data_IF_496580690809
#
_entry.id   IF_496580690809
#
_cell.length_a   1.000
_cell.length_b   1.000
_cell.length_c   1.000
_cell.angle_alpha   90.00
_cell.angle_beta   90.00
_cell.angle_gamma   90.00
#
_symmetry.space_group_name_H-M   'P 1'
#
loop_
_entity.id
_entity.type
_entity.pdbx_description
1 polymer ?
#
# COMPACT_ATOMS: atom_id res chain seq x y z
N UNK A 1 -3.13 -20.01 -38.62
CA UNK A 1 -3.91 -18.93 -39.19
C UNK A 1 -5.43 -19.19 -37.96
N UNK A 2 -5.30 -19.22 -36.97
CA UNK A 2 -6.68 -19.14 -36.49
C UNK A 2 -6.71 -17.86 -35.71
N UNK A 3 -7.62 -16.88 -35.94
CA UNK A 3 -8.43 -15.65 -35.42
C UNK A 3 -8.42 -15.83 -33.86
N UNK A 4 -8.03 -15.48 -33.11
CA UNK A 4 -8.67 -15.30 -31.51
C UNK A 4 -9.54 -14.68 -31.76
N UNK A 5 -11.17 -14.48 -31.32
CA UNK A 5 -12.32 -13.64 -30.91
C UNK A 5 -11.58 -12.99 -30.43
N UNK A 6 -12.50 -12.35 -29.36
CA UNK A 6 -12.09 -11.42 -28.39
C UNK A 6 -12.28 -11.88 -27.03
N UNK A 7 -11.11 -12.32 -26.85
CA UNK A 7 -11.24 -12.89 -24.78
C UNK A 7 -12.49 -11.99 -24.01
N UNK A 8 -13.57 -12.67 -24.25
CA UNK A 8 -14.39 -12.24 -22.89
C UNK A 8 -13.81 -11.71 -21.97
N UNK A 9 -14.17 -10.18 -21.89
CA UNK A 9 -13.17 -9.73 -20.42
C UNK A 9 -13.68 -10.35 -19.17
N UNK A 10 -15.00 -10.59 -18.80
CA UNK A 10 -15.09 -11.82 -17.39
C UNK A 10 -14.46 -13.14 -17.57
N UNK A 11 -14.30 -13.96 -18.59
CA UNK A 11 -13.30 -14.89 -18.15
C UNK A 11 -11.87 -14.46 -18.19
N UNK A 12 -11.29 -13.64 -18.70
CA UNK A 12 -10.13 -13.04 -18.64
C UNK A 12 -9.92 -12.52 -17.01
N UNK A 13 -10.76 -11.94 -16.58
CA UNK A 13 -11.27 -11.50 -15.30
C UNK A 13 -10.42 -12.56 -13.71
N UNK A 14 -12.14 -13.75 -13.93
CA UNK A 14 -11.82 -14.47 -13.14
C UNK A 14 -10.77 -15.65 -13.00
N UNK A 15 -9.80 -15.71 -14.46
CA UNK A 15 -8.98 -16.27 -14.53
C UNK A 15 -7.52 -16.31 -14.03
N UNK A 16 -7.79 -14.39 -14.02
CA UNK A 16 -6.99 -13.46 -13.37
C UNK A 16 -6.92 -13.97 -11.96
N UNK A 17 -8.42 -13.19 -11.09
CA UNK A 17 -8.45 -13.79 -9.63
C UNK A 17 -8.08 -14.94 -9.46
N UNK A 18 -8.22 -16.21 -10.47
CA UNK A 18 -8.15 -17.17 -9.65
C UNK A 18 -6.33 -17.76 -9.77
N UNK A 19 -5.59 -16.93 -10.88
CA UNK A 19 -4.37 -17.58 -10.81
C UNK A 19 -3.81 -16.64 -9.87
N UNK A 20 -4.19 -14.84 -9.59
CA UNK A 20 -3.89 -14.26 -8.40
C UNK A 20 -3.67 -14.62 -7.23
N UNK A 21 -4.94 -15.64 -6.90
CA UNK A 21 -4.93 -16.12 -5.24
C UNK A 21 -4.25 -17.54 -5.45
N UNK A 22 -3.85 -18.76 -6.29
CA UNK A 22 -2.64 -19.48 -6.68
C UNK A 22 -1.69 -19.07 -6.92
N UNK A 23 -1.44 -18.29 -7.57
CA UNK A 23 0.08 -17.82 -8.21
C UNK A 23 0.82 -16.75 -7.02
N UNK A 24 -0.25 -15.87 -6.61
CA UNK A 24 0.50 -15.00 -6.04
C UNK A 24 -0.17 -15.21 -4.36
N UNK A 25 -0.01 -15.95 -3.59
CA UNK A 25 -0.41 -15.91 -2.40
C UNK A 25 -0.97 -14.65 -1.71
N UNK A 26 -1.98 -15.01 -1.99
CA UNK A 26 -2.70 -13.78 -1.41
C UNK A 26 -2.90 -13.70 0.15
N UNK A 27 -2.63 -14.63 0.89
CA UNK A 27 -2.50 -14.09 2.71
C UNK A 27 -1.56 -13.62 2.75
N UNK A 28 0.09 -13.51 1.79
CA UNK A 28 1.10 -12.92 1.93
C UNK A 28 1.07 -11.67 1.44
N UNK A 29 0.06 -11.35 0.80
CA UNK A 29 -0.03 -10.08 -0.34
C UNK A 29 -0.78 -8.88 1.00
N UNK A 30 -1.84 -9.60 1.74
CA UNK A 30 -2.89 -8.86 2.07
C UNK A 30 -2.15 -8.61 3.77
N UNK A 31 -1.19 -9.58 4.19
CA UNK A 31 -1.00 -10.14 5.36
C UNK A 31 -1.30 -10.77 6.28
N UNK A 32 -2.77 -11.41 5.59
CA UNK A 32 -3.26 -12.12 6.62
C UNK A 32 -4.87 -11.40 6.45
N UNK A 33 -5.10 -10.48 5.87
CA UNK A 33 -6.17 -9.18 5.90
C UNK A 33 -6.88 -10.10 4.73
N UNK A 34 -8.95 -9.86 5.25
CA UNK A 34 -9.34 -9.82 3.56
C UNK A 34 -8.88 -9.00 2.75
N UNK A 35 -8.85 -9.62 1.24
CA UNK A 35 -9.01 -8.76 0.56
C UNK A 35 -10.14 -8.40 -0.09
N UNK A 36 -10.63 -6.98 -0.50
CA UNK A 36 -11.57 -6.95 -1.10
C UNK A 36 -11.69 -7.09 -2.79
N UNK A 37 -12.76 -7.87 -3.26
CA UNK A 37 -12.39 -8.08 -4.54
C UNK A 37 -13.86 -7.93 -5.37
N UNK A 38 -13.65 -7.31 -6.31
CA UNK A 38 -14.99 -6.60 -7.20
C UNK A 38 -15.29 -8.00 -8.50
N UNK A 39 -16.41 -7.95 -8.00
CA UNK A 39 -17.15 -9.39 -9.07
C UNK A 39 -18.50 -8.18 -9.87
N UNK A 40 -18.22 -8.90 -11.24
CA UNK A 40 -19.42 -8.92 -12.23
C UNK A 40 -20.28 -9.81 -11.76
N UNK A 41 -21.77 -9.29 -12.14
CA UNK A 41 -22.93 -9.64 -12.55
C UNK A 41 -22.29 -11.93 -13.04
N UNK A 42 -21.55 -11.80 -13.83
CA UNK A 42 -21.60 -12.88 -14.70
C UNK A 42 -20.15 -13.92 -13.42
N UNK A 43 -19.08 -13.43 -12.76
CA UNK A 43 -18.58 -14.11 -11.67
C UNK A 43 -19.22 -14.58 -10.36
N UNK A 44 -20.48 -13.56 -9.93
CA UNK A 44 -21.19 -13.88 -8.95
C UNK A 44 -22.24 -15.13 -9.30
N UNK A 45 -22.90 -15.18 -10.52
CA UNK A 45 -23.97 -16.24 -10.87
C UNK A 45 -22.98 -17.19 -11.65
N UNK A 46 -21.87 -17.22 -11.53
CA UNK A 46 -21.11 -18.51 -12.27
C UNK A 46 -20.34 -18.70 -11.21
N UNK A 47 -20.71 -18.47 -9.81
CA UNK A 47 -19.98 -19.24 -8.77
C UNK A 47 -18.37 -18.84 -8.67
N UNK A 48 -17.96 -17.99 -9.15
CA UNK A 48 -16.34 -17.72 -9.08
C UNK A 48 -15.92 -17.61 -7.70
N UNK A 49 -16.87 -16.55 -6.83
CA UNK A 49 -16.08 -15.97 -5.71
C UNK A 49 -16.19 -17.86 -4.71
N UNK A 50 -16.58 -18.56 -5.05
CA UNK A 50 -16.79 -20.19 -4.31
C UNK A 50 -15.68 -20.87 -4.41
N UNK A 51 -15.18 -20.39 -5.60
CA UNK A 51 -13.25 -21.19 -5.43
C UNK A 51 -12.31 -20.31 -4.49
N UNK A 52 -12.86 -19.41 -3.82
CA UNK A 52 -11.73 -18.39 -2.46
C UNK A 52 -12.64 -18.62 -1.09
N UNK A 53 -11.38 -18.63 -0.64
CA UNK A 53 -11.56 -19.10 0.54
C UNK A 53 -12.27 -17.85 1.54
N UNK A 54 -13.41 -18.17 2.39
CA UNK A 54 -14.92 -17.03 2.96
C UNK A 54 -13.88 -16.25 4.18
N UNK A 55 -12.19 -16.42 4.16
CA UNK A 55 -12.16 -16.06 5.34
C UNK A 55 -10.78 -14.83 4.82
N UNK A 56 -10.54 -15.22 3.41
CA UNK A 56 -9.52 -14.93 3.10
C UNK A 56 -9.73 -13.57 1.82
N UNK A 57 -11.32 -13.58 1.89
CA UNK A 57 -11.87 -12.55 1.02
C UNK A 57 -13.27 -11.99 0.90
N UNK A 58 -13.39 -10.38 0.91
CA UNK A 58 -14.75 -9.33 0.70
C UNK A 58 -15.39 -9.55 -0.80
N UNK A 59 -16.04 -10.12 -0.77
CA UNK A 59 -17.22 -10.03 -2.25
C UNK A 59 -17.47 -8.62 -2.84
N UNK A 60 -17.09 -7.68 -3.31
CA UNK A 60 -17.46 -6.51 -3.56
C UNK A 60 -18.52 -6.78 -4.95
N UNK A 61 -19.39 -6.67 -4.41
CA UNK A 61 -20.69 -5.87 -5.59
C UNK A 61 -20.69 -4.69 -6.54
N UNK A 62 -20.76 -4.97 -7.34
CA UNK A 62 -19.67 -3.62 -8.31
C UNK A 62 -21.18 -2.67 -8.38
N UNK A 63 -21.48 -1.20 -8.23
CA UNK A 63 -22.55 -0.70 -8.37
C UNK A 63 -23.39 -1.15 -9.99
N UNK A 64 -22.42 -1.17 -11.18
CA UNK A 64 -23.31 -1.67 -12.32
C UNK A 64 -24.05 -2.87 -12.18
N UNK A 65 -24.46 -4.00 -11.50
CA UNK A 65 -24.58 -5.43 -11.34
C UNK A 65 -26.25 -4.66 -10.81
N UNK A 66 -26.73 -5.06 -11.76
CA UNK A 66 -28.47 -5.46 -11.71
C UNK A 66 -28.68 -6.40 -10.49
N UNK A 67 -29.04 -6.05 -9.48
CA UNK A 67 -30.19 -6.81 -8.40
C UNK A 67 -31.27 -7.56 -8.95
N UNK A 68 -30.63 -8.63 -10.59
CA UNK A 68 -31.66 -9.68 -10.33
C UNK A 68 -32.08 -10.50 -9.81
N UNK A 69 -32.94 -11.64 -10.25
CA UNK A 69 -33.02 -12.91 -9.07
C UNK A 69 -32.03 -13.65 -8.71
N UNK A 70 -31.52 -14.10 -9.93
CA UNK A 70 -30.11 -14.86 -10.36
C UNK A 70 -28.92 -14.55 -8.81
N UNK A 71 -28.66 -12.65 -8.98
CA UNK A 71 -27.80 -12.08 -8.04
C UNK A 71 -27.83 -12.26 -6.79
N UNK A 72 -29.33 -12.16 -6.09
CA UNK A 72 -29.95 -12.09 -5.31
C UNK A 72 -29.50 -13.65 -4.89
N UNK A 73 -29.92 -14.48 -5.43
CA UNK A 73 -29.82 -16.15 -4.83
C UNK A 73 -28.66 -16.18 -4.91
N UNK A 74 -27.40 -16.04 -6.07
CA UNK A 74 -25.93 -15.89 -5.74
C UNK A 74 -25.58 -15.37 -4.02
N UNK A 75 -25.75 -14.25 -3.94
CA UNK A 75 -25.52 -13.48 -3.13
C UNK A 75 -25.34 -13.93 -1.99
N UNK A 76 -27.15 -14.52 -1.80
CA UNK A 76 -27.81 -15.58 -0.54
C UNK A 76 -27.16 -16.96 -0.10
N UNK A 77 -26.78 -17.51 -1.63
CA UNK A 77 -25.68 -18.78 -1.63
C UNK A 77 -24.10 -18.63 -0.78
N UNK A 78 -23.49 -17.11 -1.06
CA UNK A 78 -22.53 -16.47 -0.31
C UNK A 78 -22.52 -16.59 0.83
N UNK A 79 -23.25 -15.64 1.33
CA UNK A 79 -23.73 -15.48 2.91
C UNK A 79 -23.88 -16.73 3.38
N UNK A 80 -24.95 -18.22 3.12
CA UNK A 80 -24.99 -19.03 4.13
C UNK A 80 -23.22 -19.64 3.74
N UNK A 81 -22.48 -19.73 3.16
CA UNK A 81 -21.17 -20.02 2.76
C UNK A 81 -20.12 -19.29 3.49
N UNK A 82 -20.57 -18.06 4.51
CA UNK A 82 -19.89 -17.41 4.88
C UNK A 82 -18.80 -16.25 4.62
N UNK A 83 -19.46 -16.35 3.06
CA UNK A 83 -18.61 -14.53 3.01
C UNK A 83 -19.16 -13.44 3.33
N UNK A 84 -18.52 -12.93 3.50
CA UNK A 84 -18.79 -11.41 3.59
C UNK A 84 -19.53 -10.58 2.23
N UNK A 85 -20.17 -9.77 2.23
CA UNK A 85 -20.60 -9.28 1.32
C UNK A 85 -20.77 -7.47 1.10
N UNK A 86 -19.57 -6.61 0.09
CA UNK A 86 -19.25 -5.51 -0.03
C UNK A 86 -20.49 -4.74 -0.89
N UNK A 87 -21.29 -3.72 -0.82
CA UNK A 87 -22.03 -3.03 -2.10
C UNK A 87 -21.09 -1.79 -2.44
N UNK A 88 -20.17 -1.97 -3.47
CA UNK A 88 -19.52 -0.55 -4.00
C UNK A 88 -20.37 0.92 -4.55
N UNK A 89 -19.92 1.90 -4.11
CA UNK A 89 -20.92 3.08 -4.75
C UNK A 89 -22.09 3.67 -4.38
N UNK A 90 -22.06 2.54 -2.90
CA UNK A 90 -23.91 2.73 -2.50
C UNK A 90 -24.89 4.30 -2.87
N UNK A 91 -25.80 4.41 -3.62
CA UNK A 91 -26.88 5.02 -4.36
C UNK A 91 -27.79 5.01 -3.48
N UNK A 92 -28.24 6.25 -2.91
CA UNK A 92 -29.52 6.20 -1.61
C UNK A 92 -31.05 4.97 -2.55
N UNK A 93 -30.98 5.86 -3.50
CA UNK A 93 -31.94 5.76 -4.94
C UNK A 93 -32.47 4.68 -5.17
N UNK A 94 -30.64 3.86 -5.40
CA UNK A 94 -31.03 2.48 -6.62
C UNK A 94 -31.96 1.60 -6.24
N UNK A 95 -32.80 1.27 -6.88
CA UNK A 95 -33.74 0.26 -6.39
C UNK A 95 -32.85 -1.34 -6.07
N UNK A 96 -31.44 -0.88 -7.32
CA UNK A 96 -30.97 -2.81 -7.02
C UNK A 96 -30.35 -3.01 -5.93
N UNK A 97 -29.34 -1.26 -5.29
CA UNK A 97 -28.92 -1.76 -3.70
C UNK A 97 -29.85 -1.88 -2.95
N UNK A 98 -30.91 -1.45 -3.05
CA UNK A 98 -32.02 -1.71 -1.64
C UNK A 98 -32.64 -3.51 -1.52
N UNK A 99 -32.36 -4.23 -3.55
CA UNK A 99 -32.38 -5.24 -2.54
C UNK A 99 -31.30 -6.01 -2.22
N UNK A 100 -30.14 -5.76 -2.17
CA UNK A 100 -28.66 -6.37 -1.78
C UNK A 100 -28.64 -6.21 -0.71
N UNK A 101 -29.21 -4.94 -0.03
CA UNK A 101 -28.76 -4.10 1.10
C UNK A 101 -28.87 -5.30 2.17
N UNK A 102 -29.59 -5.91 2.43
CA UNK A 102 -30.39 -6.73 3.54
C UNK A 102 -29.38 -8.28 3.50
N UNK A 103 -28.21 -8.59 2.54
CA UNK A 103 -27.51 -8.99 2.13
C UNK A 103 -25.77 -8.64 2.82
N UNK A 104 -25.70 -7.21 2.96
CA UNK A 104 -24.62 -6.62 2.78
C UNK A 104 -23.86 -6.36 4.15
N UNK A 105 -22.62 -6.82 4.41
CA UNK A 105 -21.68 -6.74 5.64
C UNK A 105 -21.15 -5.38 5.82
N UNK A 106 -20.67 -4.65 4.67
CA UNK A 106 -20.06 -3.31 4.23
C UNK A 106 -21.04 -2.76 3.48
N UNK A 107 -20.93 -1.82 3.15
CA UNK A 107 -21.48 -0.11 2.75
C UNK A 107 -20.81 0.87 2.29
N UNK A 108 -20.56 0.80 0.99
CA UNK A 108 -19.17 1.86 0.55
C UNK A 108 -19.72 2.95 0.32
N UNK A 109 -19.24 3.89 0.32
CA UNK A 109 -20.00 5.53 0.41
C UNK A 109 -18.73 6.26 -0.28
N UNK A 110 -18.83 7.06 -1.23
CA UNK A 110 -17.94 7.37 -2.04
C UNK A 110 -18.38 9.06 -1.78
N UNK A 111 -17.01 9.18 -1.15
CA UNK A 111 -16.93 10.60 -0.81
C UNK A 111 -16.62 11.73 -1.07
N UNK A 112 -15.96 11.53 -2.85
CA UNK A 112 -16.39 12.48 -3.85
C UNK A 112 -17.36 12.57 -4.57
N UNK A 113 -17.94 11.84 -4.39
CA UNK A 113 -18.95 11.73 -5.64
C UNK A 113 -20.25 12.36 -4.37
N UNK A 114 -20.58 12.18 -3.17
CA UNK A 114 -21.37 12.62 -2.31
C UNK A 114 -20.90 14.20 -1.32
N UNK A 115 -22.10 15.02 -1.17
CA UNK A 115 -21.69 16.45 -0.40
C UNK A 115 -21.87 15.72 1.17
N UNK A 116 -21.92 16.40 2.13
CA UNK A 116 -21.79 16.59 3.48
C UNK A 116 -23.71 15.99 4.17
N UNK A 117 -24.20 16.25 3.49
CA UNK A 117 -25.73 15.57 3.50
C UNK A 117 -26.54 14.56 3.14
N UNK A 118 -25.47 14.19 1.63
CA UNK A 118 -25.53 12.95 1.51
C UNK A 118 -24.72 11.59 2.13
N UNK A 119 -23.56 12.37 2.91
CA UNK A 119 -23.25 11.32 3.73
C UNK A 119 -23.58 11.42 4.88
N UNK A 120 -24.09 12.03 5.22
CA UNK A 120 -25.06 11.72 6.80
C UNK A 120 -26.31 11.26 6.85
N UNK A 121 -26.96 11.42 5.47
CA UNK A 121 -28.14 10.64 5.07
C UNK A 121 -27.89 8.86 4.97
N UNK A 122 -26.46 8.30 4.26
CA UNK A 122 -26.24 7.49 4.20
C UNK A 122 -26.17 7.13 5.53
N UNK A 123 -25.26 7.08 6.06
CA UNK A 123 -25.11 7.33 7.97
C UNK A 123 -26.29 6.64 8.63
N UNK A 124 -27.81 7.52 8.39
CA UNK A 124 -28.91 7.61 9.00
C UNK A 124 -29.41 6.00 8.57
N UNK A 125 -29.59 5.87 7.51
CA UNK A 125 -30.15 5.06 6.86
C UNK A 125 -29.66 3.59 6.66
N UNK A 126 -28.37 3.40 6.46
CA UNK A 126 -27.54 2.32 6.46
C UNK A 126 -26.96 1.81 7.37
N UNK A 127 -26.70 2.77 8.56
CA UNK A 127 -26.39 1.60 9.86
C UNK A 127 -27.58 0.79 10.51
N UNK A 128 -26.89 -0.73 10.90
CA UNK A 128 -27.64 -1.12 11.27
C UNK A 128 -26.60 -2.26 12.28
N UNK A 129 -26.92 -2.55 13.04
CA UNK A 129 -26.27 -4.02 13.67
C UNK A 129 -25.39 -4.53 12.65
N UNK A 130 -24.13 -4.93 13.15
CA UNK A 130 -23.23 -5.85 12.57
C UNK A 130 -22.89 -5.27 10.83
N UNK A 131 -23.18 -4.27 10.46
CA UNK A 131 -22.96 -3.56 9.41
C UNK A 131 -21.82 -2.95 9.13
N UNK A 132 -20.84 -2.81 8.23
CA UNK A 132 -19.78 -1.60 8.64
C UNK A 132 -19.91 -0.36 7.44
N UNK A 133 -19.81 0.38 8.00
CA UNK A 133 -19.85 1.74 6.64
C UNK A 133 -18.30 1.73 6.77
N UNK A 134 -18.20 1.81 5.19
CA UNK A 134 -16.72 2.40 4.82
C UNK A 134 -16.86 3.49 3.94
N UNK A 135 -15.61 4.28 4.24
CA UNK A 135 -15.60 6.14 3.01
C UNK A 135 -14.55 5.64 2.59
N UNK A 136 -15.03 6.08 0.95
CA UNK A 136 -14.23 5.58 0.21
C UNK A 136 -14.04 7.18 -0.69
N UNK A 137 -12.62 7.30 -1.11
CA UNK A 137 -12.24 7.92 -1.48
C UNK A 137 -11.89 9.54 -0.93
N UNK A 138 -11.73 8.84 0.38
CA UNK A 138 -11.10 9.99 1.21
C UNK A 138 -9.69 10.70 1.24
N UNK A 139 -10.09 12.00 0.74
CA UNK A 139 -8.42 12.64 0.29
C UNK A 139 -7.87 13.67 1.46
N UNK A 140 -8.64 13.72 2.49
CA UNK A 140 -8.01 15.05 3.13
C UNK A 140 -8.30 14.37 4.73
N UNK A 141 -7.53 15.20 5.92
CA UNK A 141 -7.45 14.08 7.10
C UNK A 141 -9.66 15.09 7.78
N UNK A 142 -9.48 16.45 7.01
CA UNK A 142 -11.05 16.45 7.56
C UNK A 142 -11.49 15.64 7.52
N UNK A 143 -12.43 15.33 6.26
CA UNK A 143 -12.39 14.03 5.60
C UNK A 143 -12.42 13.19 6.53
N UNK A 144 -11.69 12.41 6.88
CA UNK A 144 -11.21 11.26 7.06
C UNK A 144 -12.10 11.21 9.22
N UNK A 145 -11.36 12.28 10.01
CA UNK A 145 -12.09 12.63 10.50
C UNK A 145 -13.41 12.91 11.23
N UNK A 146 -14.01 13.45 9.78
CA UNK A 146 -15.75 13.71 9.74
C UNK A 146 -16.47 12.40 9.97
N UNK A 147 -15.74 11.40 8.85
CA UNK A 147 -16.27 9.92 8.46
C UNK A 147 -16.03 9.31 9.97
N UNK A 148 -14.87 9.19 10.78
CA UNK A 148 -14.70 8.44 12.13
C UNK A 148 -15.87 9.01 13.02
N UNK A 149 -15.94 10.43 13.13
CA UNK A 149 -16.61 10.85 13.97
C UNK A 149 -18.53 10.60 13.85
N UNK A 150 -18.52 10.09 12.57
CA UNK A 150 -20.36 9.89 11.71
C UNK A 150 -20.59 8.22 12.13
N UNK A 151 -19.28 7.60 12.32
CA UNK A 151 -19.75 6.09 12.24
C UNK A 151 -19.67 5.12 10.72
N UNK A 152 -18.63 5.79 9.98
CA UNK A 152 -17.15 5.20 9.50
C UNK A 152 -16.45 4.44 9.59
N UNK A 153 -16.21 3.22 10.24
CA UNK A 153 -15.41 2.12 10.29
C UNK A 153 -14.43 1.54 9.63
N UNK A 154 -14.46 1.76 8.18
CA UNK A 154 -13.63 1.46 7.39
C UNK A 154 -13.18 2.67 6.87
N UNK A 155 -12.09 2.84 6.05
CA UNK A 155 -11.74 4.02 5.44
C UNK A 155 -10.72 3.92 4.61
N UNK A 156 -11.07 4.29 3.14
CA UNK A 156 -10.41 4.16 1.44
C UNK A 156 -10.12 4.93 1.36
N UNK A 157 -8.84 5.44 0.70
CA UNK A 157 -8.42 6.70 -0.28
C UNK A 157 -6.82 6.89 0.48
N UNK A 158 -6.57 8.06 -0.42
CA UNK A 158 -5.23 8.43 -0.41
C UNK A 158 -4.77 9.68 0.98
N UNK A 159 -5.61 10.11 1.51
CA UNK A 159 -5.56 11.03 2.69
C UNK A 159 -4.13 10.85 3.57
N UNK A 160 -3.96 9.72 3.96
CA UNK A 160 -3.03 9.05 4.77
C UNK A 160 -1.33 9.47 4.19
N UNK A 161 -1.48 9.25 2.99
CA UNK A 161 -0.48 9.72 2.06
C UNK A 161 -0.15 11.08 1.51
N UNK A 162 -1.10 11.82 1.52
CA UNK A 162 -0.64 13.20 1.03
C UNK A 162 0.06 14.32 2.22
N UNK A 163 0.71 15.32 2.41
CA UNK A 163 1.66 15.61 3.04
C UNK A 163 0.35 16.65 3.39
N UNK A 164 -0.39 16.76 5.11
CA UNK A 164 -1.28 17.75 5.27
C UNK A 164 -0.08 18.51 6.42
N UNK A 165 0.41 19.96 5.58
CA UNK A 165 1.09 20.51 6.38
C UNK A 165 0.47 21.47 7.84
N UNK A 166 1.16 20.94 8.55
CA UNK A 166 0.56 21.51 9.66
C UNK A 166 1.83 22.61 10.29
N UNK A 167 1.13 23.77 9.92
CA UNK A 167 2.09 25.22 10.30
C UNK A 167 2.39 25.52 11.35
N UNK A 168 4.19 25.81 11.62
CA UNK A 168 4.46 25.82 13.03
C UNK A 168 5.12 25.08 13.53
N UNK A 169 4.63 24.28 13.49
CA UNK A 169 5.02 22.57 14.59
C UNK A 169 6.57 22.53 14.06
N UNK A 170 7.40 22.47 14.97
CA UNK A 170 8.65 22.15 14.92
C UNK A 170 9.10 20.30 14.80
N UNK A 171 9.92 19.96 13.75
CA UNK A 171 10.08 18.31 14.02
C UNK A 171 10.87 18.05 15.66
N UNK A 172 9.82 16.77 16.16
CA UNK A 172 10.36 16.70 17.78
C UNK A 172 11.69 16.10 17.42
N UNK A 173 12.64 16.18 18.54
CA UNK A 173 13.79 16.27 18.26
C UNK A 173 14.34 14.34 17.63
N UNK A 174 13.58 14.07 18.51
CA UNK A 174 13.42 12.28 17.87
C UNK A 174 13.69 12.05 17.32
N UNK A 175 12.56 12.51 15.85
CA UNK A 175 12.72 12.37 14.72
C UNK A 175 13.69 13.00 13.88
N UNK A 176 14.41 13.95 14.30
CA UNK A 176 15.53 14.35 13.54
C UNK A 176 16.79 13.55 14.06
N UNK A 177 16.99 13.35 14.88
CA UNK A 177 18.30 12.05 15.06
C UNK A 177 17.88 10.96 13.96
N UNK A 178 16.39 10.74 13.50
CA UNK A 178 16.63 9.55 12.62
C UNK A 178 16.47 9.81 10.79
N UNK A 179 16.50 11.15 10.82
CA UNK A 179 16.97 11.90 9.90
C UNK A 179 18.02 12.45 9.83
N UNK A 180 18.87 12.36 10.29
CA UNK A 180 20.66 12.53 10.54
C UNK A 180 20.97 11.26 10.40
N UNK A 181 20.45 9.98 10.78
CA UNK A 181 21.05 8.76 10.34
C UNK A 181 20.68 8.26 9.10
N UNK A 182 19.53 8.80 8.40
CA UNK A 182 19.11 8.92 6.95
C UNK A 182 20.71 9.00 6.43
N UNK A 183 20.44 11.08 6.78
CA UNK A 183 21.49 11.26 5.89
C UNK A 183 23.21 10.20 5.98
N UNK A 184 23.26 10.17 6.83
CA UNK A 184 24.35 9.30 7.39
C UNK A 184 24.37 7.68 6.53
N UNK A 185 23.25 7.74 6.04
CA UNK A 185 23.71 6.20 5.52
C UNK A 185 23.27 6.81 3.95
N UNK A 186 23.47 7.91 3.64
CA UNK A 186 23.89 8.59 2.03
C UNK A 186 25.42 8.62 1.75
N UNK A 187 26.17 8.27 2.44
CA UNK A 187 27.66 9.30 2.49
C UNK A 187 27.93 7.64 1.25
N UNK A 188 28.62 8.31 0.58
CA UNK A 188 29.36 7.40 -0.53
C UNK A 188 30.04 5.75 -0.01
N UNK A 189 30.82 6.14 0.93
CA UNK A 189 31.21 4.61 1.86
C UNK A 189 30.65 5.57 3.24
N UNK A 190 30.09 3.96 3.86
CA UNK A 190 29.50 3.91 5.43
C UNK A 190 30.00 4.13 5.80
N UNK A 191 30.63 5.58 6.92
CA UNK A 191 30.74 5.12 7.94
C UNK A 191 30.59 4.86 9.14
N UNK A 192 30.91 3.16 9.62
CA UNK A 192 30.33 1.92 10.34
C UNK A 192 30.04 2.28 11.87
N UNK A 193 31.47 3.00 11.94
CA UNK A 193 31.35 4.12 13.71
C UNK A 193 30.65 5.18 13.64
N UNK A 194 30.11 6.07 13.31
CA UNK A 194 29.26 6.79 12.93
C UNK A 194 28.02 6.29 12.72
N UNK A 195 27.27 4.90 12.41
CA UNK A 195 26.43 4.55 12.32
C UNK A 195 25.89 4.04 13.75
N UNK A 196 27.37 3.06 13.98
CA UNK A 196 26.79 2.54 15.29
C UNK A 196 26.67 2.94 16.47
N UNK A 197 27.50 3.96 16.65
CA UNK A 197 26.89 5.19 17.50
C UNK A 197 25.74 5.37 17.23
N UNK A 198 24.85 6.26 16.50
CA UNK A 198 24.03 6.38 16.18
C UNK A 198 22.91 5.67 16.63
N UNK A 199 22.97 4.32 16.06
CA UNK A 199 22.40 3.25 16.89
C UNK A 199 22.24 2.73 17.66
N UNK A 200 23.07 2.98 18.14
CA UNK A 200 23.26 2.69 20.25
C UNK A 200 22.64 3.91 20.85
N UNK A 201 23.01 4.76 20.80
CA UNK A 201 22.62 5.81 21.40
C UNK A 201 20.85 6.10 21.03
N UNK A 202 20.35 5.05 20.27
CA UNK A 202 18.88 4.98 20.33
C UNK A 202 18.65 3.14 20.77
N UNK A 203 17.74 3.20 22.22
CA UNK A 203 17.83 1.91 22.83
C UNK A 203 16.81 0.89 21.72
N UNK A 204 15.35 1.75 21.23
CA UNK A 204 14.48 1.38 20.60
C UNK A 204 15.17 0.91 19.37
N UNK A 205 15.42 1.82 18.72
CA UNK A 205 16.65 1.05 17.14
C UNK A 205 17.63 -0.07 17.31
N UNK A 206 18.39 0.57 18.70
CA UNK A 206 19.01 -1.15 19.11
C UNK A 206 18.13 -2.13 18.71
N UNK A 207 17.02 -2.71 19.89
CA UNK A 207 16.63 -3.35 20.02
C UNK A 207 15.82 -3.77 18.72
N UNK A 208 15.37 -3.06 18.17
CA UNK A 208 14.34 -3.77 16.72
C UNK A 208 15.53 -4.14 15.68
N UNK A 209 16.70 -3.65 15.60
CA UNK A 209 17.84 -4.11 14.79
C UNK A 209 18.16 -5.56 15.32
N UNK A 210 18.49 -5.60 16.70
CA UNK A 210 18.74 -7.00 17.28
C UNK A 210 17.85 -7.66 16.53
N UNK A 211 16.74 -7.82 17.09
CA UNK A 211 15.08 -8.28 16.73
C UNK A 211 15.10 -9.05 15.33
N UNK A 212 15.34 -7.90 14.66
CA UNK A 212 15.08 -8.16 13.10
C UNK A 212 16.14 -9.49 12.56
N UNK A 213 17.46 -8.60 13.08
CA UNK A 213 18.53 -9.55 12.22
C UNK A 213 18.63 -11.21 13.57
N UNK A 214 17.94 -11.66 14.24
CA UNK A 214 18.05 -12.66 15.24
C UNK A 214 16.05 -13.31 14.62
N UNK A 215 15.66 -12.68 13.96
CA UNK A 215 14.55 -13.70 13.38
C UNK A 215 14.65 -14.56 12.61
N UNK A 216 13.44 -15.37 12.29
CA UNK A 216 13.45 -16.54 11.51
C UNK A 216 14.21 -15.98 9.88
N UNK A 217 13.92 -14.98 9.75
CA UNK A 217 14.56 -14.45 8.26
C UNK A 217 15.79 -14.61 7.75
N UNK A 218 16.60 -14.79 9.26
CA UNK A 218 18.17 -14.46 8.50
C UNK A 218 18.95 -15.89 9.78
N UNK A 219 19.06 -16.75 8.61
CA UNK A 219 19.42 -18.06 8.98
C UNK A 219 20.90 -17.87 9.64
N UNK A 220 21.07 -17.24 10.86
CA UNK A 220 22.96 -17.21 10.61
C UNK A 220 23.18 -18.03 11.54
N UNK A 221 24.34 -18.91 11.72
CA UNK A 221 25.03 -19.52 12.34
C UNK A 221 24.89 -19.77 13.89
N UNK A 222 25.48 -18.22 14.06
CA UNK A 222 25.35 -17.63 15.65
C UNK A 222 24.28 -16.12 15.89
N UNK A 223 24.03 -16.40 17.24
CA UNK A 223 23.24 -15.21 17.73
C UNK A 223 24.33 -13.38 17.39
N UNK A 224 23.26 -12.50 16.53
CA UNK A 224 23.81 -11.63 16.56
C UNK A 224 23.67 -10.76 18.45
N UNK A 225 25.12 -10.45 18.62
CA UNK A 225 24.72 -10.17 19.95
C UNK A 225 25.11 -8.16 20.00
N UNK A 226 25.68 -7.69 19.33
CA UNK A 226 26.03 -6.21 19.10
C UNK A 226 25.67 -5.80 17.91
N UNK A 227 25.53 -4.41 17.69
CA UNK A 227 25.08 -3.76 16.60
C UNK A 227 26.51 -3.52 15.77
N UNK A 228 27.30 -3.40 15.68
CA UNK A 228 28.91 -3.57 15.05
C UNK A 228 28.76 -5.01 14.78
N UNK A 229 28.63 -6.07 15.06
CA UNK A 229 28.40 -7.98 14.79
C UNK A 229 26.90 -7.34 13.55
N UNK A 230 26.05 -7.16 13.85
CA UNK A 230 24.95 -6.58 12.97
C UNK A 230 25.20 -6.08 11.60
N UNK A 231 25.63 -4.92 11.39
CA UNK A 231 26.28 -4.19 10.35
C UNK A 231 27.91 -4.71 9.56
N UNK A 232 28.36 -5.60 10.42
CA UNK A 232 29.32 -5.90 9.73
C UNK A 232 28.58 -7.81 9.00
N UNK A 233 27.46 -8.32 9.91
CA UNK A 233 27.24 -9.57 9.04
C UNK A 233 26.31 -8.91 7.81
N UNK A 234 25.68 -8.14 7.73
CA UNK A 234 24.99 -7.80 6.97
C UNK A 234 25.54 -7.15 5.93
N UNK A 235 26.48 -6.30 5.54
CA UNK A 235 27.26 -5.41 4.49
C UNK A 235 26.86 -4.39 4.71
N UNK A 236 27.56 -3.06 3.96
CA UNK A 236 27.01 -1.62 3.66
C UNK A 236 25.53 -1.92 3.21
N UNK A 237 25.62 -2.53 1.91
CA UNK A 237 23.73 -2.75 1.07
C UNK A 237 23.01 -2.68 1.67
N UNK A 238 22.73 -4.09 2.91
CA UNK A 238 21.88 -4.66 3.59
C UNK A 238 21.50 -3.72 4.77
N UNK A 239 22.91 -3.07 5.24
CA UNK A 239 23.07 -2.07 6.28
C UNK A 239 21.85 -0.70 6.14
N UNK A 240 22.26 -0.18 4.55
CA UNK A 240 21.95 1.25 4.35
C UNK A 240 19.90 0.62 4.11
N UNK A 241 19.50 -0.26 3.26
CA UNK A 241 18.61 -0.91 3.68
C UNK A 241 17.57 -1.10 4.75
N UNK A 242 18.02 -1.66 5.36
CA UNK A 242 17.76 -2.21 6.96
C UNK A 242 17.65 -0.63 7.79
N UNK A 243 18.45 -0.08 7.77
CA UNK A 243 18.17 1.12 9.10
C UNK A 243 17.16 2.02 8.16
N UNK A 244 17.47 2.14 6.67
CA UNK A 244 16.59 3.16 6.39
C UNK A 244 14.89 3.09 6.62
N UNK A 245 14.97 1.46 6.82
CA UNK A 245 13.36 0.94 6.98
C UNK A 245 12.94 1.49 8.77
N UNK A 246 14.34 1.45 9.90
CA UNK A 246 13.95 1.40 10.97
C UNK A 246 14.08 3.08 11.59
N UNK A 247 14.78 3.67 10.47
CA UNK A 247 14.60 5.34 11.02
C UNK A 247 13.11 5.89 10.18
N UNK A 248 12.44 4.71 9.33
CA UNK A 248 11.21 5.29 8.83
C UNK A 248 9.96 5.61 9.73
N UNK A 249 10.28 3.65 10.38
CA UNK A 249 9.66 3.05 11.56
C UNK A 249 9.23 4.19 12.47
N UNK A 250 10.88 4.52 13.16
CA UNK A 250 10.87 5.73 14.18
C UNK A 250 10.21 7.05 13.67
N UNK A 251 10.11 7.29 12.87
CA UNK A 251 9.59 8.40 12.48
C UNK A 251 8.28 8.33 12.13
N UNK A 252 7.66 7.22 11.98
CA UNK A 252 5.95 7.39 11.87
C UNK A 252 5.52 6.94 13.00
N UNK A 253 5.95 6.93 13.74
CA UNK A 253 5.64 5.92 15.32
C UNK A 253 4.27 6.55 15.77
N UNK A 254 3.56 7.78 15.54
CA UNK A 254 2.09 8.14 15.55
C UNK A 254 1.50 8.32 14.28
N UNK A 255 1.66 7.53 13.45
CA UNK A 255 1.24 6.88 12.13
C UNK A 255 0.63 5.98 11.51
N UNK A 256 -0.52 6.23 10.95
CA UNK A 256 -0.98 4.60 10.63
C UNK A 256 0.64 3.91 9.79
N UNK A 257 0.38 2.48 10.09
CA UNK A 257 1.31 1.62 10.33
C UNK A 257 1.52 1.37 8.86
N UNK A 258 0.79 1.66 7.84
CA UNK A 258 -0.18 1.52 6.34
C UNK A 258 1.08 2.33 5.48
N UNK A 259 1.17 3.72 6.25
CA UNK A 259 2.50 4.44 5.63
C UNK A 259 3.88 4.15 5.39
N UNK A 260 4.68 3.33 5.99
CA UNK A 260 5.44 2.30 6.19
C UNK A 260 5.33 1.47 5.16
N UNK A 261 4.71 0.61 5.66
CA UNK A 261 4.27 -0.44 4.93
C UNK A 261 4.37 0.20 3.35
N UNK A 262 4.01 0.85 2.65
CA UNK A 262 3.67 1.76 1.22
C UNK A 262 5.16 1.84 1.15
N UNK A 263 5.50 3.14 1.81
CA UNK A 263 7.21 3.16 1.44
C UNK A 263 8.04 2.55 1.70
N UNK A 264 8.16 1.05 2.25
CA UNK A 264 8.78 -0.33 2.11
C UNK A 264 8.47 -0.78 0.77
N UNK A 265 7.04 -0.52 0.46
CA UNK A 265 6.87 -1.36 -0.79
C UNK A 265 7.07 -0.39 -2.26
N UNK A 266 7.07 0.81 -2.02
CA UNK A 266 7.42 1.42 -3.34
C UNK A 266 9.14 1.76 -3.01
N UNK A 267 9.96 1.46 -2.36
CA UNK A 267 11.38 1.38 -2.27
C UNK A 267 11.35 0.01 -2.86
N UNK A 268 10.73 -1.24 -2.71
CA UNK A 268 11.39 -2.15 -3.31
C UNK A 268 10.91 -2.33 -4.69
N UNK A 269 9.93 -1.51 -5.14
CA UNK A 269 9.33 -1.89 -6.82
C UNK A 269 10.25 -0.93 -6.84
N UNK A 270 10.81 0.76 -6.81
CA UNK A 270 11.88 1.27 -7.41
C UNK A 270 13.24 0.36 -7.88
N UNK A 271 13.50 -0.09 -6.48
CA UNK A 271 14.70 -1.13 -6.61
C UNK A 271 14.83 -2.11 -7.84
N UNK A 272 13.52 -2.93 -7.86
CA UNK A 272 13.37 -3.76 -9.05
C UNK A 272 13.20 -3.43 -10.24
N UNK A 273 12.76 -2.52 -10.40
CA UNK A 273 11.94 -1.56 -11.68
C UNK A 273 13.43 -0.99 -12.57
N UNK A 274 14.41 -0.72 -10.90
CA UNK A 274 15.48 -0.05 -11.75
C UNK A 274 16.29 -1.32 -12.82
N UNK A 275 16.47 -2.39 -12.20
CA UNK A 275 16.76 -3.43 -13.67
C UNK A 275 15.89 -3.73 -14.81
N UNK A 276 15.12 -3.25 -14.69
CA UNK A 276 13.79 -3.00 -15.86
C UNK A 276 14.28 -1.94 -17.03
N UNK A 277 14.48 -1.01 -16.51
CA UNK A 277 15.19 0.53 -16.59
C UNK A 277 16.22 0.48 -17.38
N UNK A 278 17.16 -0.47 -17.18
CA UNK A 278 18.49 -0.25 -17.49
C UNK A 278 19.03 0.78 -16.14
N UNK A 279 18.92 0.80 -14.94
CA UNK A 279 19.22 1.51 -13.66
C UNK A 279 20.12 0.73 -12.62
N UNK A 280 20.29 -0.27 -12.69
CA UNK A 280 20.59 -1.11 -12.23
C UNK A 280 22.16 -0.83 -10.78
N UNK A 281 22.95 0.39 -11.64
CA UNK A 281 23.31 0.51 -10.91
C UNK A 281 23.42 1.77 -9.92
N UNK A 282 21.93 2.21 -9.72
CA UNK A 282 21.25 3.49 -9.25
C UNK A 282 20.17 2.31 -8.47
N UNK A 283 20.39 0.94 -7.97
CA UNK A 283 19.07 0.68 -7.48
C UNK A 283 18.94 0.55 -5.79
N UNK A 284 20.26 1.50 -5.53
CA UNK A 284 19.88 1.60 -4.20
C UNK A 284 19.27 3.08 -4.23
N UNK A 285 20.06 3.80 -4.96
CA UNK A 285 19.13 5.63 -5.25
C UNK A 285 17.51 5.45 -5.11
N UNK A 286 17.33 4.69 -6.28
CA UNK A 286 16.05 3.91 -6.15
C UNK A 286 15.06 3.50 -5.17
N UNK A 287 15.81 2.19 -4.54
CA UNK A 287 15.23 2.00 -2.73
C UNK A 287 15.09 3.28 -2.17
N UNK A 288 16.18 3.81 -1.96
CA UNK A 288 16.19 5.07 -1.14
C UNK A 288 15.21 6.38 -1.56
N UNK A 289 15.04 6.56 -2.21
CA UNK A 289 13.89 7.33 -3.00
C UNK A 289 12.38 6.77 -2.98
N UNK A 290 12.15 5.33 -2.98
CA UNK A 290 11.06 4.82 -2.39
C UNK A 290 10.04 4.92 -1.38
N UNK A 291 11.73 4.63 -0.33
CA UNK A 291 11.95 4.94 1.53
C UNK A 291 11.11 6.37 1.72
N UNK A 292 11.80 7.26 0.81
CA UNK A 292 11.90 8.99 1.69
C UNK A 292 10.49 9.31 0.88
N UNK A 293 9.86 9.09 -0.19
CA UNK A 293 9.11 9.42 -0.97
C UNK A 293 7.68 9.86 -0.18
N UNK A 294 7.32 8.96 1.16
CA UNK A 294 5.99 9.67 2.07
C UNK A 294 6.56 10.29 3.22
N UNK A 295 8.03 10.65 3.03
CA UNK A 295 8.57 11.36 4.70
C UNK A 295 7.54 12.60 4.82
N UNK A 296 7.14 13.67 3.72
CA UNK A 296 6.03 14.53 3.97
C UNK A 296 5.08 14.14 4.60
N UNK A 297 4.78 13.09 3.99
CA UNK A 297 3.43 12.95 4.77
C UNK A 297 3.41 11.98 6.18
N UNK A 298 4.42 11.42 6.40
CA UNK A 298 5.04 10.89 7.67
C UNK A 298 5.02 11.62 8.89
N UNK A 299 5.93 13.37 8.44
CA UNK A 299 6.36 14.21 9.11
C UNK A 299 5.37 15.20 9.14
N UNK A 300 4.30 15.19 8.58
CA UNK A 300 2.84 16.16 8.15
C UNK A 300 3.61 17.52 7.83
N UNK A 301 4.53 17.71 7.00
CA UNK A 301 5.14 19.09 6.37
C UNK A 301 5.27 19.05 5.18
N UNK A 302 5.68 20.04 4.33
CA UNK A 302 6.14 20.50 2.88
C UNK A 302 7.16 19.52 2.68
N UNK A 303 6.69 19.21 1.02
CA UNK A 303 7.86 18.69 0.89
C UNK A 303 9.25 19.13 0.36
N UNK A 304 8.81 20.34 -0.23
CA UNK A 304 10.04 21.26 -0.13
C UNK A 304 11.11 21.58 1.26
N UNK A 305 10.73 21.32 2.40
CA UNK A 305 10.94 21.44 3.98
C UNK A 305 11.78 20.03 3.90
N UNK A 306 11.07 18.94 4.19
CA UNK A 306 11.56 17.67 4.40
C UNK A 306 12.72 17.44 3.44
N UNK A 307 12.83 17.48 1.91
CA UNK A 307 13.57 16.98 1.33
C UNK A 307 14.79 17.78 1.07
N UNK A 308 14.92 19.37 1.66
CA UNK A 308 15.81 20.18 1.78
C UNK A 308 16.74 19.63 3.59
N UNK A 309 16.12 18.73 3.73
CA UNK A 309 16.62 18.18 5.26
C UNK A 309 17.55 16.88 4.92
N UNK A 310 17.50 16.68 3.27
CA UNK A 310 18.07 15.17 3.19
C UNK A 310 19.00 15.42 2.05
N UNK A 311 20.36 14.56 2.69
CA UNK A 311 21.67 14.82 1.58
C UNK A 311 20.99 14.25 -0.35
N UNK A 312 20.22 14.12 -0.45
CA UNK A 312 19.47 13.84 -1.77
C UNK A 312 20.47 14.32 -2.76
N UNK A 313 20.85 13.55 -4.12
CA UNK A 313 21.46 13.76 -5.37
C UNK A 313 20.40 14.70 -6.22
N UNK A 314 20.64 15.15 -6.68
CA UNK A 314 19.89 16.71 -7.47
C UNK A 314 18.71 16.00 -8.19
N UNK A 315 18.73 15.02 -8.82
CA UNK A 315 17.93 14.36 -9.99
C UNK A 315 17.18 13.73 -9.06
N UNK A 316 17.42 12.70 -7.88
CA UNK A 316 16.22 11.96 -7.07
C UNK A 316 15.61 13.09 -6.64
N UNK A 317 16.07 14.15 -6.26
CA UNK A 317 15.30 15.28 -5.46
C UNK A 317 13.91 15.98 -6.37
N UNK A 318 14.99 16.33 -7.45
CA UNK A 318 14.02 16.31 -8.59
C UNK A 318 12.83 15.72 -9.10
N UNK A 319 13.12 14.46 -8.69
CA UNK A 319 11.96 13.67 -8.99
C UNK A 319 10.82 12.97 -8.00
N UNK A 320 11.47 13.51 -7.09
CA UNK A 320 10.54 13.46 -5.54
C UNK A 320 9.77 14.62 -5.42
N UNK A 321 10.51 16.03 -6.25
CA UNK A 321 9.54 17.12 -6.11
C UNK A 321 8.36 17.16 -7.60
N UNK A 322 8.39 16.05 -8.26
CA UNK A 322 7.55 15.70 -9.33
C UNK A 322 8.41 16.35 -10.97
N UNK A 323 9.36 16.32 -10.94
CA UNK A 323 10.25 16.67 -11.88
C UNK A 323 10.48 15.47 -13.02
N UNK A 324 10.74 15.99 -14.16
CA UNK A 324 10.56 15.27 -15.35
C UNK A 324 11.24 14.28 -15.50
N UNK A 325 12.31 13.69 -14.99
CA UNK A 325 13.44 12.79 -15.21
C UNK A 325 12.93 11.38 -15.04
N UNK A 326 13.71 10.41 -15.52
CA UNK A 326 13.14 9.09 -15.63
C UNK A 326 13.63 8.25 -13.91
N UNK A 327 13.46 8.66 -13.34
CA UNK A 327 13.79 8.82 -11.53
C UNK A 327 11.89 9.07 -11.50
N UNK A 328 11.75 10.10 -11.83
CA UNK A 328 10.38 10.89 -11.55
C UNK A 328 9.60 9.94 -12.67
N UNK A 329 9.68 9.48 -13.30
CA UNK A 329 9.16 8.16 -14.22
C UNK A 329 8.70 6.84 -13.33
N UNK A 330 9.58 6.35 -13.19
CA UNK A 330 9.42 5.15 -12.51
C UNK A 330 8.71 5.43 -11.12
N UNK A 331 8.74 6.81 -10.25
CA UNK A 331 8.01 6.64 -9.21
C UNK A 331 6.34 6.75 -9.50
N UNK A 332 6.66 7.35 -10.78
CA UNK A 332 5.12 7.63 -11.39
C UNK A 332 4.66 6.29 -11.70
N UNK A 333 5.08 5.21 -12.14
CA UNK A 333 4.62 3.55 -11.83
C UNK A 333 4.27 3.41 -10.83
N UNK A 334 5.02 3.59 -9.61
CA UNK A 334 4.88 3.09 -8.32
C UNK A 334 3.34 3.91 -7.79
N UNK A 335 2.98 5.00 -8.20
CA UNK A 335 1.58 6.22 -8.28
C UNK A 335 0.55 5.38 -9.10
N UNK A 336 1.14 4.80 -10.23
CA UNK A 336 -0.52 4.52 -11.09
C UNK A 336 -0.88 2.77 -10.08
N UNK A 337 0.03 2.24 -9.35
CA UNK A 337 -1.05 0.98 -9.03
C UNK A 337 -1.20 1.34 -7.12
N UNK A 338 -0.95 2.69 -7.12
CA UNK A 338 -1.37 3.08 -5.67
C UNK A 338 -2.63 3.82 -5.77
N UNK A 339 -3.42 4.22 -7.53
CA UNK A 339 -4.26 4.91 -7.54
C UNK A 339 -5.30 4.16 -8.72
N UNK A 340 -4.87 2.95 -8.80
CA UNK A 340 -5.68 2.03 -9.78
C UNK A 340 -5.64 3.01 -11.21
N UNK A 341 -4.29 3.77 -11.14
CA UNK A 341 -4.87 4.60 -13.00
C UNK A 341 -4.12 3.67 -13.95
N UNK A 342 -4.42 2.49 -14.02
CA UNK A 342 -4.36 1.59 -15.52
C UNK A 342 -4.28 2.23 -16.44
N UNK A 343 -5.02 2.56 -16.76
CA UNK A 343 -4.87 3.53 -18.47
C UNK A 343 -3.12 4.27 -18.63
N UNK A 344 -2.85 4.52 -17.67
CA UNK A 344 -1.47 5.46 -17.72
C UNK A 344 -0.02 4.63 -17.97
N UNK A 345 -0.28 2.78 -17.26
CA UNK A 345 0.75 2.44 -17.27
C UNK A 345 1.20 1.96 -18.73
N UNK A 346 0.54 1.73 -19.43
CA UNK A 346 0.91 1.20 -20.96
C UNK A 346 2.17 2.68 -21.64
N UNK A 347 1.64 3.56 -21.56
CA UNK A 347 2.51 4.80 -22.03
C UNK A 347 3.83 4.76 -20.95
N UNK A 348 3.83 4.58 -19.94
CA UNK A 348 5.17 4.84 -18.93
C UNK A 348 5.78 4.00 -19.17
N UNK A 349 5.32 2.37 -19.53
CA UNK A 349 6.15 1.50 -19.63
C UNK A 349 6.61 1.44 -21.09
N UNK A 350 6.22 2.07 -22.14
CA UNK A 350 6.99 2.06 -23.71
C UNK A 350 7.72 3.45 -23.22
N UNK A 351 7.60 4.56 -22.65
CA UNK A 351 8.45 5.57 -22.35
C UNK A 351 10.04 5.09 -21.39
N UNK A 352 10.15 3.63 -20.90
CA UNK A 352 10.41 3.30 -20.10
C UNK A 352 11.25 1.89 -20.69
N UNK A 353 10.80 1.27 -21.74
CA UNK A 353 11.78 -0.11 -22.55
C UNK A 353 11.33 -0.66 -21.73
N UNK A 354 10.11 -1.07 -20.66
CA UNK A 354 9.48 -2.13 -20.30
C UNK A 354 8.41 -2.54 -20.31
N UNK A 355 7.68 -3.22 -20.09
CA UNK A 355 6.30 -3.86 -20.62
C UNK A 355 5.22 -3.81 -18.85
N UNK A 356 4.19 -3.57 -19.25
CA UNK A 356 2.99 -3.23 -18.17
C UNK A 356 3.28 -4.83 -17.00
N UNK A 357 3.36 -6.26 -17.64
CA UNK A 357 3.44 -7.41 -16.81
C UNK A 357 4.59 -7.16 -16.18
N UNK A 358 5.46 -7.31 -16.96
CA UNK A 358 7.13 -6.81 -15.92
C UNK A 358 6.74 -6.46 -14.65
N UNK A 359 6.72 -5.16 -14.69
CA UNK A 359 6.38 -3.75 -14.44
C UNK A 359 4.75 -4.72 -12.68
N UNK A 360 4.16 -5.39 -13.38
CA UNK A 360 3.12 -5.58 -12.29
C UNK A 360 3.78 -6.82 -11.56
N UNK A 361 4.11 -7.69 -11.58
CA UNK A 361 5.16 -8.73 -11.35
C UNK A 361 6.21 -8.08 -10.02
N UNK A 362 6.98 -7.11 -10.77
CA UNK A 362 7.65 -6.08 -9.90
C UNK A 362 6.84 -5.91 -8.71
N UNK A 363 5.84 -4.68 -8.66
CA UNK A 363 4.87 -4.38 -8.09
C UNK A 363 4.67 -5.49 -6.69
N UNK A 364 3.91 -6.50 -7.50
CA UNK A 364 3.20 -7.93 -6.67
C UNK A 364 4.58 -8.32 -5.55
N UNK A 365 5.78 -8.74 -5.72
CA UNK A 365 6.85 -8.80 -5.15
C UNK A 365 6.85 -8.06 -4.01
N UNK A 366 7.26 -6.64 -4.31
CA UNK A 366 7.71 -5.68 -3.55
C UNK A 366 6.56 -5.84 -2.28
N UNK A 367 5.24 -5.21 -2.93
CA UNK A 367 4.12 -5.50 -1.76
C UNK A 367 4.47 -6.45 -1.01
N UNK A 368 4.36 -7.68 -1.18
CA UNK A 368 4.86 -9.46 -0.33
C UNK A 368 6.03 -9.22 0.59
N UNK A 369 6.85 -8.35 0.43
CA UNK A 369 8.11 -8.57 0.64
C UNK A 369 7.86 -7.31 1.85
N UNK A 370 7.37 -6.25 1.69
CA UNK A 370 7.14 -5.13 2.19
C UNK A 370 5.73 -5.68 3.65
N UNK A 371 4.79 -7.00 3.23
CA UNK A 371 4.03 -7.50 4.07
C UNK A 371 4.54 -8.39 4.99
N UNK A 372 5.70 -9.11 4.69
CA UNK A 372 6.35 -10.20 5.01
C UNK A 372 7.00 -9.23 5.97
N UNK A 373 7.77 -8.22 5.26
CA UNK A 373 8.55 -7.39 6.35
C UNK A 373 8.23 -7.11 7.57
N UNK A 374 7.39 -6.82 7.50
CA UNK A 374 6.17 -6.01 8.78
C UNK A 374 5.35 -6.49 9.44
N UNK A 375 4.73 -7.48 8.95
CA UNK A 375 3.59 -8.28 9.36
C UNK A 375 4.34 -9.22 10.41
N UNK A 376 5.43 -9.62 10.88
CA UNK A 376 5.37 -10.47 12.12
C UNK A 376 5.20 -10.16 13.27
N UNK A 377 4.62 -8.86 13.92
CA UNK A 377 4.14 -8.41 15.11
C UNK A 377 2.70 -8.76 15.83
N UNK A 378 2.73 -10.16 14.86
CA UNK A 378 1.62 -11.08 16.04
C UNK A 378 2.39 -12.30 17.23
#
# INVERSE_FOLDING_TARGET
>A
VGAAGPIDGDQATAQTIVHAFVDLDLPSLTGGKRAFINFTREMLVGGIAELLPPDAIVVEVLETVDADDQVVEACTRLKHAGYQLALDDYLLESEQHQRLLPLADVVKVDFMGNDLRAREEAVRRLKSPGRLLLAEKVETEPEFEWARQHGYTLHQGYFFARPTSVQGQQIPPAKLNYLRLLNALRNRELDLDAVEAAVRDDVSLTHRLLRLLNSASFSWRQRIGSVRHALVALGEDATRKWLSLLCTMGIATDRPAELVVLSLTRARFLEEVSGLIGLEARSGDLFFMGMVSLLPAILAREAAEVYAQLALPDDVRQALMGGGNVLASALRMALVFERAEWSRLPSLCADLGTTPRAVSDAYIRAARHATRALGTED
#
